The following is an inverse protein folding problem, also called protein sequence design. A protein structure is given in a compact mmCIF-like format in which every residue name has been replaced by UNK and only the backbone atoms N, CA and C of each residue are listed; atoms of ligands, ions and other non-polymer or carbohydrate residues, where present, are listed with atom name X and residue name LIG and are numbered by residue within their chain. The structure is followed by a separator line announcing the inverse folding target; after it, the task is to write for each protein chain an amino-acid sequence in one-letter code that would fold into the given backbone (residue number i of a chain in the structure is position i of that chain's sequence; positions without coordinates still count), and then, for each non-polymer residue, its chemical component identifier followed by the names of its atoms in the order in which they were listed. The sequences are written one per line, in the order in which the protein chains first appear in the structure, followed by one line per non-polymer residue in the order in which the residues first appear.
data_IF_222035369615
#
_entry.id   IF_222035369615
#
_cell.length_a   1.000
_cell.length_b   1.000
_cell.length_c   1.000
_cell.angle_alpha   90.00
_cell.angle_beta   90.00
_cell.angle_gamma   90.00
#
_symmetry.space_group_name_H-M   'P 1'
#
loop_
_entity.id
_entity.type
_entity.pdbx_description
1 polymer ?
#
# COMPACT_ATOMS: atom_id res chain seq x y z
N UNK A 1 -18.12 -27.30 11.52
CA UNK A 1 -17.43 -28.42 10.15
C UNK A 1 -18.07 -27.92 8.86
N UNK A 2 -19.08 -27.94 8.49
CA UNK A 2 -19.14 -28.11 6.85
C UNK A 2 -18.98 -26.41 6.05
N UNK A 3 -19.40 -25.40 7.09
CA UNK A 3 -18.41 -23.71 6.63
C UNK A 3 -17.14 -24.12 6.52
N UNK A 4 -16.46 -24.93 7.53
CA UNK A 4 -14.87 -24.78 7.19
C UNK A 4 -14.50 -26.17 6.21
N UNK A 5 -15.53 -26.45 5.71
CA UNK A 5 -14.98 -27.41 4.43
C UNK A 5 -15.91 -26.60 3.49
N UNK A 6 -16.59 -25.70 2.95
CA UNK A 6 -16.59 -24.62 2.08
C UNK A 6 -15.52 -24.21 2.06
N UNK A 7 -15.01 -23.29 2.94
CA UNK A 7 -13.33 -22.92 3.32
C UNK A 7 -12.84 -23.37 2.92
N UNK A 8 -12.27 -24.48 3.13
CA UNK A 8 -11.34 -25.22 2.54
C UNK A 8 -11.58 -25.83 0.86
N UNK A 9 -12.41 -25.74 0.44
CA UNK A 9 -12.63 -26.17 -1.24
C UNK A 9 -13.12 -24.97 -2.04
N UNK A 10 -13.16 -23.37 -1.04
CA UNK A 10 -12.79 -22.80 -1.94
C UNK A 10 -11.79 -21.80 -2.18
N UNK A 11 -10.79 -22.44 -1.05
CA UNK A 11 -9.08 -22.19 -1.38
C UNK A 11 -8.68 -22.72 -2.08
N UNK A 12 -8.08 -21.92 -3.06
CA UNK A 12 -7.20 -22.66 -4.28
C UNK A 12 -5.69 -22.66 -3.64
N UNK A 13 -4.95 -23.79 -3.15
CA UNK A 13 -3.81 -24.29 -2.96
C UNK A 13 -2.66 -23.38 -3.14
N UNK A 14 -2.24 -22.69 -3.13
CA UNK A 14 -0.94 -21.46 -3.30
C UNK A 14 -0.12 -21.66 -1.36
N UNK A 15 0.46 -22.27 -1.17
CA UNK A 15 1.86 -22.22 0.12
C UNK A 15 0.84 -21.87 1.51
N UNK A 16 -0.51 -21.13 1.40
CA UNK A 16 -1.19 -20.58 2.76
C UNK A 16 -2.52 -20.98 2.86
N UNK A 17 -2.11 -22.55 2.54
CA UNK A 17 -3.56 -23.35 2.62
C UNK A 17 -4.50 -22.94 4.03
N UNK A 18 -5.84 -23.30 3.78
CA UNK A 18 -6.63 -23.34 4.98
C UNK A 18 -6.36 -24.53 5.28
N UNK A 19 -6.24 -25.06 6.96
CA UNK A 19 -5.76 -25.55 7.46
C UNK A 19 -6.54 -26.53 7.54
N UNK A 20 -6.18 -28.42 7.44
CA UNK A 20 -7.53 -28.70 7.81
C UNK A 20 -7.55 -29.60 9.31
N UNK A 21 -6.99 -29.15 10.02
CA UNK A 21 -7.48 -28.86 11.36
C UNK A 21 -8.70 -28.34 11.97
N UNK A 22 -8.85 -27.14 11.24
CA UNK A 22 -9.99 -26.43 11.48
C UNK A 22 -11.29 -27.59 10.82
N UNK A 23 -11.37 -28.64 10.19
CA UNK A 23 -12.23 -29.24 10.29
C UNK A 23 -12.50 -30.31 11.51
N UNK A 24 -11.56 -30.60 11.89
CA UNK A 24 -11.86 -31.48 13.33
C UNK A 24 -12.08 -29.80 14.60
N UNK A 25 -12.20 -28.99 14.29
CA UNK A 25 -12.69 -28.29 15.97
C UNK A 25 -13.32 -28.63 17.06
N UNK A 26 -14.00 -29.59 16.77
CA UNK A 26 -14.49 -30.07 17.73
C UNK A 26 -14.21 -31.37 18.39
N UNK A 27 -13.07 -31.78 18.31
CA UNK A 27 -12.08 -33.06 18.11
C UNK A 27 -12.12 -34.10 16.85
N UNK A 28 -11.34 -34.81 16.68
CA UNK A 28 -10.93 -35.78 15.70
C UNK A 28 -12.20 -36.63 15.97
N UNK A 29 -12.89 -37.63 16.73
CA UNK A 29 -13.71 -38.54 16.45
C UNK A 29 -14.83 -37.76 17.23
N UNK A 30 -15.42 -36.36 17.02
CA UNK A 30 -16.70 -36.17 17.77
C UNK A 30 -16.71 -35.28 15.65
N UNK A 31 -15.83 -34.90 15.32
CA UNK A 31 -16.09 -34.58 13.77
C UNK A 31 -16.65 -35.64 12.65
N UNK A 32 -15.40 -36.71 13.06
CA UNK A 32 -15.78 -38.18 12.01
C UNK A 32 -17.03 -38.81 12.52
N UNK A 33 -17.82 -38.82 13.83
CA UNK A 33 -19.06 -39.07 14.14
C UNK A 33 -20.23 -38.09 13.37
N UNK A 34 -19.71 -37.45 13.81
CA UNK A 34 -20.73 -36.51 13.08
C UNK A 34 -20.73 -36.20 11.32
N UNK A 35 -19.69 -36.09 11.43
CA UNK A 35 -20.20 -36.28 9.30
C UNK A 35 -20.45 -37.63 8.98
N UNK A 36 -20.23 -39.08 9.66
CA UNK A 36 -20.46 -40.49 9.23
C UNK A 36 -21.89 -40.04 9.34
N UNK A 37 -22.73 -39.63 10.58
CA UNK A 37 -24.30 -39.66 10.87
C UNK A 37 -24.95 -38.64 10.10
N UNK A 38 -24.66 -37.75 8.97
CA UNK A 38 -24.57 -36.56 8.57
C UNK A 38 -25.76 -36.85 6.87
N UNK A 39 -26.47 -36.51 6.64
CA UNK A 39 -27.28 -36.78 5.68
C UNK A 39 -27.21 -35.70 4.70
N UNK A 40 -25.51 -35.25 4.58
CA UNK A 40 -24.70 -33.89 4.14
C UNK A 40 -24.62 -34.76 2.83
N UNK A 41 -24.81 -33.99 1.41
CA UNK A 41 -24.81 -34.75 0.17
C UNK A 41 -23.19 -34.58 0.08
N UNK A 42 -22.20 -33.77 0.55
CA UNK A 42 -20.75 -34.17 0.17
C UNK A 42 -20.40 -34.85 1.47
N UNK A 43 -21.33 -35.62 2.26
CA UNK A 43 -20.36 -36.32 3.56
C UNK A 43 -19.56 -37.29 2.74
N UNK A 44 -19.60 -38.19 1.73
CA UNK A 44 -18.38 -38.97 1.25
C UNK A 44 -17.51 -38.21 0.71
N UNK A 45 -17.06 -36.86 0.44
CA UNK A 45 -15.69 -36.17 -0.06
C UNK A 45 -15.14 -35.56 0.51
N UNK A 46 -15.84 -35.11 2.58
CA UNK A 46 -15.63 -35.22 3.32
C UNK A 46 -14.56 -36.48 4.27
N UNK A 47 -15.27 -37.34 4.32
CA UNK A 47 -15.10 -38.89 5.01
C UNK A 47 -13.71 -39.15 3.47
N UNK A 48 -13.63 -38.87 2.83
CA UNK A 48 -12.17 -38.92 1.62
C UNK A 48 -11.07 -38.08 2.19
N UNK A 49 -11.24 -36.85 2.68
CA UNK A 49 -10.22 -35.38 2.94
C UNK A 49 -10.31 -36.26 4.55
N UNK A 50 -10.68 -36.40 5.38
CA UNK A 50 -10.13 -36.40 6.73
C UNK A 50 -10.03 -38.12 7.39
N UNK A 51 -9.99 -39.16 6.34
CA UNK A 51 -9.70 -40.20 6.16
C UNK A 51 -8.52 -41.36 5.65
N UNK A 52 -7.77 -41.74 5.65
CA UNK A 52 -6.75 -42.61 5.10
C UNK A 52 -8.01 -43.68 4.33
N UNK A 53 -7.12 -43.99 3.84
CA UNK A 53 -7.25 -45.52 3.02
C UNK A 53 -7.94 -47.25 4.19
N UNK A 54 -7.48 -46.65 5.57
CA UNK A 54 -7.82 -47.65 6.40
C UNK A 54 -8.81 -47.22 7.09
N UNK A 55 -9.59 -46.22 6.35
CA UNK A 55 -10.48 -45.53 7.21
C UNK A 55 -10.06 -44.99 8.84
N UNK A 56 -8.50 -44.31 8.99
CA UNK A 56 -8.32 -44.20 10.45
C UNK A 56 -7.71 -42.28 10.06
N UNK A 57 -8.56 -41.57 11.07
CA UNK A 57 -8.38 -39.78 10.23
C UNK A 57 -6.81 -39.45 10.19
N UNK A 58 -6.46 -39.20 9.65
CA UNK A 58 -5.14 -38.23 8.93
C UNK A 58 -4.54 -37.41 10.24
N UNK A 59 -5.48 -36.88 11.00
CA UNK A 59 -5.14 -35.78 12.42
C UNK A 59 -5.45 -36.86 13.22
N UNK A 60 -4.35 -36.83 14.48
CA UNK A 60 -4.75 -37.46 15.56
C UNK A 60 -4.73 -36.74 16.73
N UNK A 61 -5.71 -36.58 17.86
CA UNK A 61 -5.75 -35.79 19.17
C UNK A 61 -4.38 -34.39 19.21
N UNK A 62 -3.24 -35.45 19.14
CA UNK A 62 -2.07 -35.32 19.85
C UNK A 62 -1.87 -34.04 18.62
N UNK A 63 -1.60 -34.32 16.91
CA UNK A 63 -1.78 -33.16 16.13
C UNK A 63 -2.20 -32.03 16.16
N UNK A 64 -3.87 -32.50 16.79
CA UNK A 64 -4.62 -31.37 16.58
C UNK A 64 -4.66 -30.53 17.70
N UNK A 65 -4.07 -30.84 19.31
CA UNK A 65 -3.10 -30.33 20.50
C UNK A 65 -2.13 -29.76 19.70
N UNK A 66 -1.23 -29.78 19.37
CA UNK A 66 0.30 -29.59 18.91
C UNK A 66 -0.08 -28.39 18.10
N UNK A 67 -0.95 -28.77 17.20
CA UNK A 67 -1.19 -27.43 16.34
C UNK A 67 -2.36 -26.18 16.83
N UNK A 68 -3.00 -26.91 17.81
CA UNK A 68 -3.91 -26.08 18.18
C UNK A 68 -2.45 -25.07 19.30
N UNK A 69 -1.72 -25.40 19.54
CA UNK A 69 -0.49 -24.82 20.55
C UNK A 69 0.23 -24.21 19.45
N UNK A 70 0.77 -24.17 18.24
CA UNK A 70 0.96 -23.59 17.06
C UNK A 70 0.61 -22.18 16.89
N UNK A 71 -0.85 -22.45 17.22
CA UNK A 71 -2.10 -21.30 16.37
C UNK A 71 -2.05 -20.67 17.61
N UNK A 72 -2.66 -20.37 18.73
CA UNK A 72 -2.41 -19.72 19.76
C UNK A 72 -1.08 -19.52 20.34
N UNK A 73 0.64 -19.53 19.88
CA UNK A 73 1.65 -18.82 20.07
C UNK A 73 1.24 -17.94 18.53
N UNK A 74 1.05 -18.14 17.72
CA UNK A 74 0.49 -17.16 16.35
C UNK A 74 -0.44 -15.93 16.53
N UNK A 75 -1.47 -16.03 17.30
CA UNK A 75 -3.04 -15.92 17.43
C UNK A 75 -3.15 -16.28 18.92
N UNK A 76 -2.68 -14.70 19.80
CA UNK A 76 -2.66 -14.83 21.25
C UNK A 76 -4.23 -14.63 21.78
N UNK A 77 -4.56 -15.88 22.59
CA UNK A 77 -5.74 -15.34 22.88
C UNK A 77 -6.29 -14.02 23.68
N UNK A 78 -5.33 -13.28 24.10
CA UNK A 78 -5.63 -11.58 24.26
C UNK A 78 -4.85 -11.26 23.81
N UNK A 79 -5.83 -10.00 22.71
CA UNK A 79 -5.44 -8.90 21.47
C UNK A 79 -4.26 -8.20 22.46
N UNK A 80 -4.13 -7.91 23.53
CA UNK A 80 -3.18 -6.92 24.29
C UNK A 80 -1.78 -7.60 24.48
N UNK A 81 -1.87 -9.22 23.75
CA UNK A 81 -0.11 -9.22 24.14
C UNK A 81 -0.20 -9.40 22.26
N UNK A 82 -0.62 -9.10 21.49
CA UNK A 82 -0.57 -8.72 19.88
C UNK A 82 0.05 -7.24 19.40
N UNK A 83 0.88 -7.31 18.79
CA UNK A 83 1.12 -5.68 18.35
C UNK A 83 0.26 -5.08 18.05
N UNK A 84 -0.48 -3.69 18.45
CA UNK A 84 -0.86 -2.93 17.83
C UNK A 84 -0.71 -2.96 16.36
N UNK A 85 0.20 -3.19 15.75
CA UNK A 85 0.31 -2.90 14.37
C UNK A 85 -0.58 -3.75 13.70
N UNK A 86 -0.67 -5.03 14.44
CA UNK A 86 -1.31 -6.19 13.48
C UNK A 86 -2.99 -5.68 13.95
N UNK A 87 -2.99 -4.72 14.73
CA UNK A 87 -4.22 -4.69 14.55
C UNK A 87 -5.04 -3.48 13.93
N UNK A 88 -3.92 -2.85 13.58
CA UNK A 88 -4.31 -1.28 12.20
C UNK A 88 -4.39 -1.82 11.24
N UNK A 89 -4.09 -3.39 10.54
CA UNK A 89 -3.85 -3.80 9.67
C UNK A 89 -5.11 -4.55 9.44
N UNK A 90 -5.44 -5.46 10.59
CA UNK A 90 -6.91 -6.00 10.59
C UNK A 90 -8.38 -5.05 10.51
N UNK A 91 -7.98 -4.27 11.29
CA UNK A 91 -8.99 -2.96 10.80
C UNK A 91 -9.09 -2.18 9.65
N UNK A 92 -8.24 -2.22 9.68
CA UNK A 92 -8.06 -1.35 7.62
C UNK A 92 -8.53 -2.44 6.75
N UNK A 93 -8.22 -4.23 6.49
CA UNK A 93 -8.54 -4.98 6.01
C UNK A 93 -10.88 -5.17 6.04
N UNK A 94 -11.08 -4.68 7.01
CA UNK A 94 -12.63 -4.87 7.55
C UNK A 94 -13.00 -3.40 7.04
N UNK A 95 -12.46 -2.57 6.69
CA UNK A 95 -13.45 -1.28 6.39
C UNK A 95 -13.32 -0.17 7.73
N UNK A 96 -12.34 -0.47 8.63
CA UNK A 96 -12.94 0.15 10.12
C UNK A 96 -12.12 1.17 10.52
N UNK A 97 -11.64 2.33 9.29
CA UNK A 97 -11.19 3.41 9.74
C UNK A 97 -10.26 3.97 10.78
N UNK A 98 -11.39 4.01 12.10
CA UNK A 98 -11.42 4.85 12.97
C UNK A 98 -10.86 3.46 14.26
N UNK A 99 -11.35 2.51 13.96
CA UNK A 99 -10.77 1.35 14.80
C UNK A 99 -9.18 1.03 14.21
N UNK A 100 -8.94 1.07 13.07
CA UNK A 100 -7.13 1.15 12.99
C UNK A 100 -6.77 2.68 13.66
N UNK A 101 -7.28 3.25 13.62
CA UNK A 101 -7.03 4.53 14.11
C UNK A 101 -6.29 4.53 15.56
N UNK A 102 -7.27 4.51 16.26
CA UNK A 102 -7.39 3.94 17.83
C UNK A 102 -6.11 2.88 18.24
N UNK A 103 -6.05 1.88 17.02
CA UNK A 103 -4.54 1.19 17.54
C UNK A 103 -3.59 1.61 16.84
N UNK A 104 -3.64 2.94 15.98
CA UNK A 104 -2.18 3.39 15.81
C UNK A 104 -1.87 4.33 16.97
N UNK A 105 -2.93 5.20 17.35
CA UNK A 105 -2.66 5.74 18.67
C UNK A 105 -2.07 5.20 19.84
N UNK A 106 -2.49 3.90 19.99
CA UNK A 106 -1.90 2.75 21.42
C UNK A 106 -0.59 2.39 21.05
N UNK A 107 -0.39 2.20 19.78
CA UNK A 107 1.06 1.63 18.94
C UNK A 107 1.79 2.88 18.87
N UNK A 108 1.38 4.51 18.97
CA UNK A 108 2.21 5.90 19.57
C UNK A 108 2.85 5.92 20.39
N UNK A 109 1.73 5.86 21.92
CA UNK A 109 1.80 6.08 22.54
C UNK A 109 2.98 5.77 23.49
N UNK A 110 3.81 6.58 24.08
CA UNK A 110 4.72 6.34 24.68
C UNK A 110 6.08 5.91 24.05
N UNK A 111 6.18 6.21 22.83
CA UNK A 111 7.33 5.61 21.61
C UNK A 111 8.20 6.62 21.83
N UNK A 112 9.39 6.99 21.50
CA UNK A 112 10.46 7.42 20.76
C UNK A 112 10.38 8.16 19.20
N UNK A 113 10.26 9.09 19.15
CA UNK A 113 10.19 9.78 17.56
C UNK A 113 10.90 9.72 16.74
N UNK A 114 11.48 8.13 16.93
CA UNK A 114 12.79 8.38 16.09
C UNK A 114 12.73 7.63 14.38
N UNK A 115 13.63 7.60 13.36
CA UNK A 115 13.68 7.55 12.26
C UNK A 115 12.74 6.11 11.98
N UNK A 116 12.50 4.65 12.80
CA UNK A 116 11.75 3.95 12.62
C UNK A 116 9.99 4.37 12.79
N UNK A 117 10.02 4.98 13.79
CA UNK A 117 8.63 5.65 14.50
C UNK A 117 7.90 6.41 13.55
N UNK A 118 8.37 7.42 13.15
CA UNK A 118 8.28 8.59 12.28
C UNK A 118 7.59 7.37 11.32
N UNK A 119 8.83 7.04 10.49
CA UNK A 119 8.52 6.28 9.06
C UNK A 119 7.23 5.19 9.17
N UNK A 120 6.75 4.25 9.94
CA UNK A 120 5.62 3.80 10.29
C UNK A 120 4.59 4.60 10.43
N UNK A 121 3.91 5.76 11.22
CA UNK A 121 3.23 6.25 11.74
C UNK A 121 2.58 7.28 10.50
N UNK A 122 4.07 7.77 9.45
CA UNK A 122 4.00 8.30 8.53
C UNK A 122 3.01 7.40 7.12
N UNK A 123 2.79 6.30 6.83
CA UNK A 123 3.11 5.53 6.72
C UNK A 123 1.14 4.92 6.94
N UNK A 124 1.37 4.56 8.09
CA UNK A 124 -0.46 4.31 8.48
C UNK A 124 -0.90 5.30 8.54
N UNK A 125 -0.49 7.25 8.81
CA UNK A 125 -2.01 7.83 8.47
C UNK A 125 -2.09 8.13 7.37
N UNK A 126 -1.29 8.03 6.39
CA UNK A 126 -1.36 8.19 4.63
C UNK A 126 -2.17 7.04 4.23
N UNK A 127 -2.27 5.72 4.66
CA UNK A 127 -3.01 4.84 4.33
C UNK A 127 -4.36 4.86 4.97
N UNK A 128 -4.56 5.50 6.06
CA UNK A 128 -5.85 6.00 6.35
C UNK A 128 -6.17 7.62 6.02
N UNK A 129 -5.95 8.01 4.86
CA UNK A 129 -6.27 8.83 4.89
C UNK A 129 -6.20 10.54 5.44
N UNK A 130 -5.37 10.05 6.59
CA UNK A 130 -4.88 11.28 7.45
C UNK A 130 -3.20 12.07 7.01
N UNK A 131 -3.71 12.57 6.15
CA UNK A 131 -2.21 13.10 4.93
C UNK A 131 -2.06 14.24 6.25
N UNK A 132 -2.77 15.46 6.67
CA UNK A 132 -1.94 16.64 7.58
C UNK A 132 -1.25 15.88 8.93
N UNK A 133 -1.32 15.00 9.32
CA UNK A 133 -0.16 13.91 10.16
C UNK A 133 -0.09 13.20 9.90
N UNK A 134 0.42 12.69 8.71
CA UNK A 134 1.57 12.01 7.73
C UNK A 134 2.72 13.01 7.51
N UNK A 135 2.20 14.19 7.34
CA UNK A 135 2.99 15.21 7.30
C UNK A 135 3.62 16.20 8.32
N UNK A 136 3.25 16.02 9.39
CA UNK A 136 3.70 16.50 10.54
C UNK A 136 4.58 15.35 11.22
N UNK A 137 3.92 13.91 10.59
CA UNK A 137 5.59 13.06 11.36
C UNK A 137 6.48 12.95 10.03
N UNK A 138 6.33 13.39 8.85
CA UNK A 138 7.48 13.17 7.65
C UNK A 138 8.18 14.80 7.68
N UNK A 139 7.80 15.94 8.02
CA UNK A 139 8.26 16.61 8.42
C UNK A 139 9.36 17.01 9.48
N UNK A 140 8.94 16.21 10.90
CA UNK A 140 9.81 15.61 12.08
C UNK A 140 11.04 14.47 11.80
N UNK A 141 10.64 13.72 10.30
CA UNK A 141 11.48 12.52 9.84
C UNK A 141 12.92 13.09 8.95
N UNK A 142 12.58 14.13 8.16
CA UNK A 142 13.68 14.91 7.45
C UNK A 142 14.73 15.12 8.65
N UNK A 143 15.04 15.14 9.65
CA UNK A 143 16.25 15.32 10.18
C UNK A 143 17.04 13.96 9.91
N UNK A 144 16.30 13.17 9.85
CA UNK A 144 17.06 11.83 9.83
C UNK A 144 17.51 11.55 8.36
N UNK A 145 17.37 12.41 7.43
CA UNK A 145 18.00 11.99 5.96
C UNK A 145 19.59 11.84 5.90
N UNK A 146 20.39 11.23 5.69
CA UNK A 146 21.63 10.78 5.74
C UNK A 146 22.40 11.24 4.78
N UNK A 147 21.67 11.68 3.38
CA UNK A 147 22.84 12.34 2.26
C UNK A 147 21.23 12.93 1.47
N UNK A 148 22.34 13.48 0.09
CA UNK A 148 21.09 14.52 -0.77
C UNK A 148 20.29 13.74 -1.30
N UNK A 149 20.27 12.56 -1.45
CA UNK A 149 19.30 11.96 -2.32
C UNK A 149 17.78 11.08 -1.24
N UNK A 150 18.40 11.08 0.12
CA UNK A 150 17.61 10.71 1.24
C UNK A 150 16.42 12.63 1.49
N UNK A 151 17.72 13.26 1.46
CA UNK A 151 16.92 14.52 1.83
C UNK A 151 15.81 14.77 0.76
N UNK A 152 15.91 14.94 -0.43
CA UNK A 152 14.94 15.09 -1.70
C UNK A 152 14.03 14.59 -1.89
N UNK A 153 14.24 12.84 -1.58
CA UNK A 153 13.35 11.91 -1.40
C UNK A 153 12.23 12.16 0.02
N UNK A 154 12.53 12.86 0.74
CA UNK A 154 12.29 13.18 2.52
C UNK A 154 11.16 13.91 2.20
N UNK A 155 11.74 15.41 1.07
CA UNK A 155 11.09 16.77 0.91
C UNK A 155 9.86 16.40 -0.60
N UNK A 156 10.09 15.17 -1.28
CA UNK A 156 9.04 14.94 -2.33
C UNK A 156 7.77 14.35 -1.67
N UNK A 157 8.57 13.40 -0.63
CA UNK A 157 7.58 12.64 0.08
C UNK A 157 6.17 13.82 1.01
N UNK A 158 7.42 14.73 1.53
CA UNK A 158 6.52 15.81 2.43
C UNK A 158 5.78 16.65 1.40
N UNK A 159 5.84 16.90 0.33
CA UNK A 159 5.03 17.67 -0.52
C UNK A 159 3.64 17.34 -1.01
N UNK A 160 4.08 15.50 -1.55
CA UNK A 160 2.81 14.73 -1.71
C UNK A 160 1.81 14.62 -0.68
N UNK A 161 2.18 14.89 0.60
CA UNK A 161 1.27 14.43 2.04
C UNK A 161 0.38 15.67 2.06
N UNK A 162 1.00 17.18 2.12
CA UNK A 162 0.81 18.44 1.98
C UNK A 162 -0.20 18.82 1.00
N UNK A 163 0.20 18.41 -0.15
CA UNK A 163 -0.76 18.24 -1.09
C UNK A 163 -2.21 17.39 -1.07
N UNK A 164 -2.23 16.29 -0.83
CA UNK A 164 -3.09 15.32 -0.46
C UNK A 164 -3.86 16.04 0.45
N UNK A 165 -3.16 16.47 1.52
CA UNK A 165 -4.12 17.48 2.80
C UNK A 165 -4.53 18.48 2.58
N UNK A 166 -4.54 18.93 1.53
CA UNK A 166 -4.58 20.65 0.86
C UNK A 166 -4.04 21.32 1.19
N UNK A 167 -2.57 21.15 1.63
CA UNK A 167 -1.65 22.53 2.18
C UNK A 167 -0.95 22.59 0.80
N UNK A 168 -1.61 23.25 -0.01
CA UNK A 168 -0.89 23.31 -1.30
C UNK A 168 0.30 24.39 -1.37
N UNK A 169 0.68 25.64 -0.31
CA UNK A 169 1.51 26.44 -0.47
C UNK A 169 2.66 25.93 0.74
N UNK A 170 2.37 24.96 1.46
CA UNK A 170 3.50 24.00 2.27
C UNK A 170 4.07 22.40 0.91
N UNK A 171 2.65 21.94 0.11
CA UNK A 171 3.79 21.40 -0.74
C UNK A 171 4.53 22.19 -1.66
N UNK A 172 4.28 23.23 -2.14
CA UNK A 172 5.43 24.12 -2.74
C UNK A 172 6.53 24.44 -2.33
N UNK A 173 6.29 25.02 -0.67
CA UNK A 173 7.82 25.34 0.32
C UNK A 173 8.25 23.81 0.20
N UNK A 174 7.94 22.68 0.28
CA UNK A 174 8.48 21.08 0.12
C UNK A 174 9.16 21.17 -0.93
N UNK A 175 8.09 21.32 -2.24
CA UNK A 175 9.14 20.87 -3.73
C UNK A 175 10.18 21.71 -3.86
N UNK A 176 10.41 23.39 -3.70
CA UNK A 176 11.25 24.47 -3.47
C UNK A 176 12.47 23.59 -2.80
N UNK A 177 12.47 23.14 -1.65
CA UNK A 177 13.25 22.34 -0.58
C UNK A 177 14.15 21.27 -1.23
N UNK A 178 12.72 20.21 -2.02
CA UNK A 178 13.60 19.40 -2.61
C UNK A 178 14.41 19.52 -4.04
N UNK A 179 14.04 20.64 -4.98
CA UNK A 179 15.11 21.57 -5.52
C UNK A 179 16.03 21.11 -5.41
N UNK A 180 16.73 22.12 -4.24
CA UNK A 180 17.64 22.40 -3.67
C UNK A 180 18.43 20.60 -3.07
N UNK A 181 17.71 20.22 -2.63
CA UNK A 181 18.21 18.94 -2.17
C UNK A 181 19.23 18.12 -3.41
N UNK A 182 18.47 18.31 -4.70
CA UNK A 182 18.77 17.94 -5.58
C UNK A 182 19.59 18.37 -6.37
N UNK A 183 20.39 19.23 -6.30
CA UNK A 183 21.46 19.91 -6.93
C UNK A 183 22.52 18.86 -6.08
N UNK A 184 22.38 18.55 -4.84
CA UNK A 184 23.67 17.34 -4.45
C UNK A 184 23.59 16.43 -4.94
N UNK A 185 22.50 15.84 -5.90
CA UNK A 185 22.71 14.40 -6.34
C UNK A 185 23.16 14.11 -7.91
N UNK A 186 24.05 13.42 -7.90
CA UNK A 186 24.13 13.59 -9.92
C UNK A 186 23.61 13.00 -10.17
N UNK A 187 23.52 13.01 -11.60
CA UNK A 187 22.67 12.87 -12.56
C UNK A 187 21.04 12.66 -12.23
N UNK A 188 20.49 13.18 -11.28
CA UNK A 188 18.55 13.13 -10.52
C UNK A 188 17.61 13.33 -11.52
N UNK A 189 18.06 14.09 -12.78
CA UNK A 189 17.10 13.77 -13.60
C UNK A 189 16.99 12.33 -14.67
N UNK A 190 18.18 11.84 -14.17
CA UNK A 190 17.92 10.61 -15.74
C UNK A 190 17.46 9.15 -14.58
N UNK A 191 17.20 9.68 -13.15
CA UNK A 191 16.56 8.60 -12.73
C UNK A 191 15.51 8.83 -11.96
N UNK A 192 14.53 8.07 -11.45
CA UNK A 192 13.12 7.63 -10.90
C UNK A 192 12.63 8.78 -10.21
N UNK A 193 13.70 9.45 -9.07
CA UNK A 193 13.60 10.75 -8.06
C UNK A 193 13.39 12.03 -9.43
N UNK A 194 13.61 12.63 -10.46
CA UNK A 194 13.81 13.43 -10.93
C UNK A 194 12.41 13.08 -11.98
N UNK A 195 11.96 12.16 -11.90
CA UNK A 195 10.57 11.91 -12.55
C UNK A 195 9.53 12.30 -11.90
N UNK A 196 9.63 11.62 -10.35
CA UNK A 196 8.89 11.77 -9.63
C UNK A 196 8.43 13.09 -9.28
N UNK A 197 9.76 14.34 -8.70
CA UNK A 197 9.52 15.53 -8.67
C UNK A 197 8.66 16.48 -9.29
N UNK A 198 9.47 16.30 -10.72
CA UNK A 198 8.08 16.53 -12.07
C UNK A 198 6.86 16.58 -11.60
N UNK A 199 6.29 15.10 -11.85
CA UNK A 199 5.24 14.96 -11.47
C UNK A 199 4.42 15.33 -9.93
N UNK A 200 4.87 15.73 -9.20
CA UNK A 200 4.49 15.76 -7.96
C UNK A 200 4.51 17.52 -8.24
N UNK A 201 5.03 18.43 -9.01
CA UNK A 201 5.10 19.85 -9.45
C UNK A 201 3.49 20.07 -10.68
N UNK A 202 3.68 19.09 -11.49
CA UNK A 202 1.85 18.41 -12.35
C UNK A 202 1.24 18.79 -11.66
N UNK A 203 1.30 17.64 -10.52
CA UNK A 203 -0.36 17.14 -9.23
C UNK A 203 -0.54 18.56 -8.79
N UNK A 204 0.60 19.09 -8.09
CA UNK A 204 0.38 20.63 -7.58
C UNK A 204 -0.21 21.86 -7.89
N UNK A 205 0.45 21.91 -9.78
CA UNK A 205 -0.44 22.84 -10.76
C UNK A 205 -1.68 22.37 -10.96
N UNK A 206 -2.06 20.86 -10.72
CA UNK A 206 -3.58 20.31 -10.71
C UNK A 206 -4.59 20.69 -10.03
N UNK A 207 -3.76 20.84 -8.71
CA UNK A 207 -4.87 20.88 -7.80
C UNK A 207 -4.50 22.35 -6.86
N UNK A 208 -3.89 22.90 -7.09
CA UNK A 208 -3.68 24.71 -6.82
C UNK A 208 -4.85 25.28 -7.00
N UNK A 209 -4.80 26.46 -6.17
CA UNK A 209 -5.46 27.75 -6.57
C UNK A 209 -5.14 28.07 -7.79
N UNK A 210 -5.56 29.02 -8.10
CA UNK A 210 -5.31 29.65 -9.71
C UNK A 210 -3.88 30.66 -9.38
N UNK A 211 -3.51 31.42 -8.47
CA UNK A 211 -2.00 31.78 -8.21
C UNK A 211 -1.15 30.84 -8.10
N UNK A 212 -1.07 30.25 -7.45
CA UNK A 212 -0.34 29.00 -7.56
C UNK A 212 -0.30 28.43 -8.31
N UNK A 213 -1.54 27.45 -8.64
CA UNK A 213 -1.23 26.83 -10.25
C UNK A 213 -0.68 27.24 -11.37
N UNK A 214 -0.15 28.83 -11.71
CA UNK A 214 0.42 29.29 -12.71
C UNK A 214 1.64 29.30 -12.20
N UNK A 215 2.15 29.43 -11.07
CA UNK A 215 3.55 29.46 -11.08
C UNK A 215 4.10 28.23 -10.72
N UNK A 216 3.21 26.84 -10.29
CA UNK A 216 3.91 25.87 -9.81
C UNK A 216 4.55 25.45 -11.48
N UNK A 217 3.14 25.37 -12.42
CA UNK A 217 3.27 24.82 -13.58
C UNK A 217 4.65 25.43 -14.55
N UNK A 218 4.98 26.65 -14.65
CA UNK A 218 5.95 27.34 -14.92
C UNK A 218 6.95 26.80 -14.48
N UNK A 219 6.88 26.46 -12.82
CA UNK A 219 7.93 25.68 -12.73
C UNK A 219 8.29 24.06 -13.38
N UNK A 220 7.14 23.37 -13.38
CA UNK A 220 6.99 21.83 -13.92
C UNK A 220 7.16 21.69 -15.35
N UNK A 221 6.60 22.72 -16.59
CA UNK A 221 7.22 22.94 -17.62
C UNK A 221 8.51 22.89 -17.89
N UNK A 222 9.25 23.80 -17.33
CA UNK A 222 10.86 24.28 -17.07
C UNK A 222 11.42 23.02 -16.56
N UNK A 223 11.13 22.06 -15.74
CA UNK A 223 11.98 20.86 -15.02
C UNK A 223 11.88 19.55 -15.98
N UNK A 224 10.46 19.79 -16.59
CA UNK A 224 10.12 18.71 -17.43
C UNK A 224 11.20 18.54 -18.90
N UNK A 225 11.95 19.70 -19.40
CA UNK A 225 12.62 20.04 -19.99
C UNK A 225 13.67 19.01 -19.58
N UNK A 226 14.58 19.18 -18.58
CA UNK A 226 15.61 18.74 -18.09
C UNK A 226 15.54 17.03 -18.21
N UNK A 227 13.86 16.33 -17.79
CA UNK A 227 13.94 15.02 -17.57
C UNK A 227 13.50 14.74 -18.65
N UNK A 228 14.17 13.72 -18.90
CA UNK A 228 13.87 13.31 -20.46
C UNK A 228 13.12 11.62 -19.92
N UNK A 229 11.64 11.23 -21.06
CA UNK A 229 11.77 9.88 -20.82
C UNK A 229 10.27 10.33 -20.04
N UNK A 230 10.02 10.93 -19.72
CA UNK A 230 8.67 10.98 -18.44
C UNK A 230 7.60 9.95 -18.88
N UNK A 231 7.38 9.23 -17.83
CA UNK A 231 6.02 8.49 -17.75
C UNK A 231 4.65 8.92 -18.12
N UNK A 232 4.07 7.84 -18.72
CA UNK A 232 2.79 7.92 -19.37
C UNK A 232 2.19 9.18 -18.23
N UNK A 233 1.81 8.30 -17.06
CA UNK A 233 1.40 9.48 -15.96
C UNK A 233 1.57 10.59 -15.64
N UNK A 234 2.79 11.46 -15.68
CA UNK A 234 3.02 12.39 -15.31
C UNK A 234 2.92 13.14 -17.03
N UNK A 235 2.70 12.35 -18.14
CA UNK A 235 2.43 13.33 -19.01
C UNK A 235 0.80 13.45 -19.18
N UNK A 236 0.26 12.90 -18.88
CA UNK A 236 -1.14 13.16 -18.36
C UNK A 236 -1.74 14.05 -16.84
N UNK A 237 -0.81 13.88 -15.65
CA UNK A 237 -0.53 15.17 -14.63
C UNK A 237 -0.39 16.40 -15.63
N UNK A 238 0.61 16.38 -16.52
CA UNK A 238 0.70 18.05 -17.35
C UNK A 238 0.21 18.63 -18.34
N UNK A 239 -0.78 17.24 -18.81
CA UNK A 239 -1.47 17.90 -19.63
C UNK A 239 -2.78 18.47 -18.93
N UNK A 240 -3.73 17.57 -18.01
CA UNK A 240 -4.26 17.79 -17.03
C UNK A 240 -4.13 19.48 -16.19
N UNK A 241 -3.46 19.41 -15.28
CA UNK A 241 -2.33 20.65 -15.27
C UNK A 241 -2.55 21.91 -16.18
N UNK A 242 -2.06 21.83 -17.45
CA UNK A 242 -2.22 22.71 -18.40
C UNK A 242 -3.33 23.19 -18.57
N UNK A 243 -3.91 22.24 -18.97
CA UNK A 243 -5.71 22.42 -18.84
C UNK A 243 -6.34 23.53 -17.94
N UNK A 244 -6.28 23.19 -16.93
CA UNK A 244 -7.03 23.68 -15.63
C UNK A 244 -6.21 24.80 -15.55
N UNK A 245 -5.00 25.52 -16.29
CA UNK A 245 -4.50 26.81 -16.29
C UNK A 245 -4.97 27.38 -17.43
N UNK A 246 -5.83 27.11 -18.24
CA UNK A 246 -6.11 27.77 -19.47
C UNK A 246 -4.80 28.04 -20.74
N UNK A 247 -3.60 27.22 -20.06
CA UNK A 247 -2.69 26.75 -21.16
C UNK A 247 -2.69 26.00 -22.55
N UNK A 248 -3.58 26.04 -23.54
CA UNK A 248 -4.17 25.67 -24.55
C UNK A 248 -2.73 24.53 -25.56
N UNK A 249 -1.88 25.73 -25.36
CA UNK A 249 -0.41 25.17 -26.25
C UNK A 249 -0.06 24.35 -25.42
N UNK A 250 0.12 24.11 -24.16
CA UNK A 250 0.82 23.28 -23.77
C UNK A 250 0.15 21.92 -22.94
N UNK A 251 -0.96 22.68 -23.13
CA UNK A 251 -2.33 20.95 -22.62
C UNK A 251 -2.02 20.13 -24.14
N UNK A 252 -1.82 20.73 -25.07
CA UNK A 252 -1.93 20.26 -26.78
C UNK A 252 -0.45 19.41 -27.08
N UNK A 253 0.33 20.04 -26.31
CA UNK A 253 1.64 19.38 -26.15
C UNK A 253 1.68 18.52 -25.78
N UNK A 254 1.68 18.55 -24.39
CA UNK A 254 1.72 16.97 -23.08
C UNK A 254 0.80 16.06 -24.04
N UNK A 255 -0.15 16.10 -24.65
CA UNK A 255 -1.15 15.47 -25.29
C UNK A 255 -0.35 15.11 -26.04
N UNK A 256 -0.18 15.10 -27.17
CA UNK A 256 1.26 14.65 -28.15
C UNK A 256 2.01 13.56 -27.77
N UNK A 257 2.95 14.22 -26.53
CA UNK A 257 4.18 13.64 -25.73
C UNK A 257 3.30 12.32 -25.03
N UNK A 258 1.93 12.27 -24.11
CA UNK A 258 1.38 11.25 -23.67
C UNK A 258 0.95 10.02 -24.73
N UNK A 259 0.60 10.84 -26.09
CA UNK A 259 -0.28 9.71 -27.05
C UNK A 259 0.70 8.99 -27.55
N UNK A 260 2.15 9.82 -27.90
CA UNK A 260 3.45 8.73 -28.38
C UNK A 260 3.90 7.97 -27.38
N UNK A 261 3.65 8.03 -26.23
CA UNK A 261 4.24 7.13 -25.18
C UNK A 261 3.63 5.87 -25.42
N UNK A 262 2.17 6.46 -24.75
CA UNK A 262 1.18 5.36 -24.95
C UNK A 262 1.23 4.13 -26.01
N UNK A 263 1.57 4.73 -27.33
CA UNK A 263 1.75 3.95 -28.57
C UNK A 263 2.72 3.00 -28.13
N UNK A 264 4.00 3.84 -27.69
CA UNK A 264 5.46 3.00 -27.14
C UNK A 264 5.00 2.05 -26.56
N UNK A 265 3.89 1.64 -25.29
CA UNK A 265 3.78 0.85 -24.29
C UNK A 265 2.95 0.14 -24.91
N UNK A 266 2.26 0.22 -25.67
CA UNK A 266 1.57 -0.61 -27.04
C UNK A 266 1.86 -1.63 -27.82
N UNK A 267 2.81 -0.98 -28.41
CA UNK A 267 3.95 -1.58 -28.57
C UNK A 267 4.74 -3.23 -28.43
N UNK A 268 5.43 -2.84 -27.12
CA UNK A 268 6.11 -3.46 -26.24
C UNK A 268 5.45 -4.21 -25.49
N UNK A 269 4.22 -4.05 -25.06
CA UNK A 269 3.64 -5.29 -24.40
C UNK A 269 2.80 -6.04 -25.66
N UNK A 270 2.70 -5.64 -27.13
CA UNK A 270 2.14 -6.76 -27.99
C UNK A 270 3.09 -6.96 -28.28
N UNK A 271 4.20 -6.95 -28.16
CA UNK A 271 5.75 -7.86 -28.77
C UNK A 271 5.92 -8.86 -26.90
N UNK A 272 5.76 -8.28 -26.22
CA UNK A 272 5.69 -8.94 -24.87
C UNK A 272 4.62 -10.29 -24.97
N UNK A 273 3.91 -10.09 -25.48
CA UNK A 273 2.68 -10.97 -25.59
C UNK A 273 2.78 -12.43 -26.70
N UNK A 274 3.74 -11.70 -27.77
CA UNK A 274 3.53 -12.83 -29.38
C UNK A 274 5.48 -13.60 -28.94
#
# INVERSE_FOLDING_TARGET
MWLHWEMKRANFDTWCGYDIEHLFAAGVQATVGFVRDSAHAERNDVLERLLDEAGEPHVSEEDLAEWAQRERSRFPADPAAEDPLRWVQRAKLMGEGELARRWLDRWAAGRQRDKSTLSQLRYQLADLGAFAEAAKAQRESIQFADNPWDSASAWQSLAQLERQAGGHRAAWEALRACRRALDGVAGWTAVGLGRMYVEELFLLAGSADAELADVVFAEADRQARQVPGLPLVVLQAAAEAAGKIGNQARAEHYLKLRDAEQRRIDVEMSRARS
#
